data_IF_467277199412
#
_entry.id   IF_467277199412
#
_cell.length_a   1.000
_cell.length_b   1.000
_cell.length_c   1.000
_cell.angle_alpha   90.00
_cell.angle_beta   90.00
_cell.angle_gamma   90.00
#
_symmetry.space_group_name_H-M   'P 1'
#
loop_
_entity.id
_entity.type
_entity.pdbx_description
1 polymer ?
#
# COMPACT_ATOMS: atom_id res chain seq x y z
N UNK A 1 26.16 18.99 2.45
CA UNK A 1 26.99 17.77 2.40
C UNK A 1 25.68 16.83 2.03
N UNK A 2 26.12 15.53 1.57
CA UNK A 2 24.86 14.45 1.57
C UNK A 2 24.84 13.80 2.80
N UNK A 3 23.92 13.63 2.87
CA UNK A 3 23.85 12.49 4.52
C UNK A 3 24.01 11.47 4.10
N UNK A 4 24.67 10.49 4.68
CA UNK A 4 25.12 8.95 4.47
C UNK A 4 23.61 7.84 5.09
N UNK A 5 23.16 7.02 4.01
CA UNK A 5 22.12 6.08 3.85
C UNK A 5 22.51 5.07 5.19
N UNK A 6 21.65 5.08 6.28
CA UNK A 6 22.23 3.99 7.12
C UNK A 6 21.15 2.67 6.49
N UNK A 7 20.02 2.99 6.12
CA UNK A 7 19.09 1.89 5.80
C UNK A 7 17.93 2.32 5.76
N UNK A 8 16.74 1.82 5.14
CA UNK A 8 15.50 2.27 4.99
C UNK A 8 14.33 0.88 5.88
N UNK A 9 13.33 1.35 5.78
CA UNK A 9 12.37 0.76 6.80
C UNK A 9 11.04 1.05 6.17
N UNK A 10 10.38 0.07 5.91
CA UNK A 10 8.79 -0.32 5.35
C UNK A 10 7.81 -0.72 6.37
N UNK A 11 6.51 0.25 6.23
CA UNK A 11 5.62 0.02 6.95
C UNK A 11 4.76 0.15 6.43
N UNK A 12 3.22 0.06 6.84
CA UNK A 12 2.46 -0.04 6.55
C UNK A 12 1.23 0.66 7.48
N UNK A 13 0.96 1.69 8.02
CA UNK A 13 -0.25 2.16 9.16
C UNK A 13 -1.18 3.35 8.52
N UNK A 14 -2.03 2.98 8.90
CA UNK A 14 -3.32 3.99 9.02
C UNK A 14 -3.18 5.36 8.99
N UNK A 15 -3.52 6.20 8.07
CA UNK A 15 -3.46 7.16 7.31
C UNK A 15 -3.89 8.29 9.16
N UNK A 16 -3.56 9.23 9.19
CA UNK A 16 -4.05 9.95 10.51
C UNK A 16 -3.88 9.20 11.43
N UNK A 17 -3.49 7.98 11.83
CA UNK A 17 -3.62 7.35 13.29
C UNK A 17 -1.97 6.60 13.25
N UNK A 18 -1.21 6.95 12.62
CA UNK A 18 0.05 6.45 13.54
C UNK A 18 0.56 6.38 15.00
N UNK A 19 0.93 6.23 15.58
CA UNK A 19 1.15 6.21 16.82
C UNK A 19 2.77 5.34 17.16
N UNK A 20 2.60 5.67 18.48
CA UNK A 20 4.39 4.54 18.98
C UNK A 20 4.30 3.33 19.11
N UNK A 21 2.52 2.49 19.41
CA UNK A 21 2.18 1.40 19.65
C UNK A 21 2.72 0.53 18.42
N UNK A 22 3.08 -0.32 18.52
CA UNK A 22 3.43 -1.68 17.63
C UNK A 22 2.41 -1.56 16.07
N UNK A 23 2.89 -1.39 14.94
CA UNK A 23 4.22 -2.06 14.59
C UNK A 23 5.23 -0.71 14.22
N UNK A 24 4.56 0.41 14.80
CA UNK A 24 5.68 1.53 13.95
C UNK A 24 6.77 1.80 15.87
N UNK A 25 6.59 2.04 16.82
CA UNK A 25 7.33 2.04 17.96
C UNK A 25 8.58 1.18 17.85
N UNK A 26 8.61 -0.42 18.05
CA UNK A 26 9.61 -0.91 17.95
C UNK A 26 10.32 -1.58 16.40
N UNK A 27 9.61 -0.77 15.38
CA UNK A 27 10.42 -1.08 14.05
C UNK A 27 11.30 0.45 14.00
N UNK A 28 10.79 1.69 14.27
CA UNK A 28 11.56 3.26 14.27
C UNK A 28 12.88 2.55 15.97
N UNK A 29 12.36 2.47 16.69
CA UNK A 29 13.04 2.27 18.24
C UNK A 29 13.90 1.78 17.93
N UNK A 30 14.15 1.10 17.16
CA UNK A 30 15.34 -0.73 16.58
C UNK A 30 16.52 0.55 16.05
N UNK A 31 16.10 1.29 15.16
CA UNK A 31 16.99 2.13 14.66
C UNK A 31 17.14 3.68 15.44
N UNK A 32 17.24 3.74 16.52
CA UNK A 32 17.12 5.32 17.00
C UNK A 32 16.66 6.53 16.67
N UNK A 33 15.29 6.21 15.35
CA UNK A 33 14.32 6.80 15.25
C UNK A 33 13.27 7.96 15.92
N UNK A 34 13.44 8.98 16.32
CA UNK A 34 12.25 10.08 16.82
C UNK A 34 10.97 9.92 16.44
N UNK A 35 10.56 8.39 17.23
CA UNK A 35 9.21 7.90 17.03
C UNK A 35 7.86 9.17 16.73
N UNK A 36 7.77 9.90 18.03
CA UNK A 36 6.50 10.79 17.98
C UNK A 36 7.01 12.02 16.89
N UNK A 37 8.23 12.60 16.51
CA UNK A 37 8.77 13.22 15.66
C UNK A 37 7.80 12.67 14.31
N UNK A 38 8.34 11.49 14.04
CA UNK A 38 7.72 10.51 12.58
C UNK A 38 5.96 10.58 12.94
N UNK A 39 5.46 10.13 13.70
CA UNK A 39 4.17 9.80 14.12
C UNK A 39 3.57 11.50 13.70
N UNK A 40 4.11 12.07 14.56
CA UNK A 40 3.30 13.69 13.85
C UNK A 40 3.48 14.43 12.89
N UNK A 41 4.58 14.14 12.21
CA UNK A 41 4.99 14.41 10.78
C UNK A 41 3.94 13.74 9.36
N UNK A 42 3.62 12.11 9.21
CA UNK A 42 2.98 10.99 9.33
C UNK A 42 1.48 11.45 9.56
N UNK A 43 1.21 11.68 10.30
CA UNK A 43 -0.08 12.14 10.81
C UNK A 43 -0.81 13.46 9.71
N UNK A 44 0.26 14.92 9.88
CA UNK A 44 -0.39 15.50 9.31
C UNK A 44 -0.12 15.67 7.94
N UNK A 45 0.87 14.65 7.25
CA UNK A 45 0.65 14.44 5.70
C UNK A 45 -0.10 13.67 5.40
N UNK A 46 -1.09 13.03 6.14
CA UNK A 46 -2.34 12.06 5.66
C UNK A 46 -3.48 12.31 6.44
N UNK A 47 -3.88 13.74 7.07
CA UNK A 47 -4.82 13.75 7.43
C UNK A 47 -6.10 13.97 6.06
N UNK A 48 -6.10 14.09 4.65
CA UNK A 48 -6.58 13.70 3.84
C UNK A 48 -7.02 12.45 3.06
N UNK A 49 -6.36 11.54 3.83
CA UNK A 49 -6.35 10.03 3.91
C UNK A 49 -6.78 9.14 4.65
N UNK A 50 -7.14 9.48 6.22
CA UNK A 50 -7.67 8.85 7.17
C UNK A 50 -8.11 7.53 6.84
N UNK A 51 -7.95 6.81 7.79
CA UNK A 51 -8.61 5.30 7.32
C UNK A 51 -8.31 4.26 6.39
N UNK A 52 -7.67 4.91 5.92
CA UNK A 52 -6.84 3.96 4.59
C UNK A 52 -5.44 3.45 5.14
N UNK A 53 -4.85 2.51 4.67
CA UNK A 53 -3.58 1.60 5.37
C UNK A 53 -2.84 2.04 3.71
N UNK A 54 -1.74 3.09 4.65
CA UNK A 54 -0.87 3.56 3.53
C UNK A 54 0.93 2.88 3.58
N UNK A 55 0.97 2.49 2.35
CA UNK A 55 2.59 2.06 2.78
C UNK A 55 3.48 3.48 3.21
N UNK A 56 4.69 3.19 3.74
CA UNK A 56 5.51 4.54 4.08
C UNK A 56 6.76 3.80 4.42
N UNK A 57 7.75 4.16 3.15
CA UNK A 57 9.26 4.41 3.01
C UNK A 57 10.16 5.18 3.99
N UNK A 58 10.70 4.92 5.03
CA UNK A 58 11.40 5.47 6.32
C UNK A 58 12.66 5.40 5.10
N UNK A 59 13.54 6.36 5.28
CA UNK A 59 14.89 6.49 4.58
C UNK A 59 15.25 7.09 6.05
N UNK A 60 16.91 6.10 7.12
CA UNK A 60 16.91 7.18 7.97
C UNK A 60 18.83 7.05 7.68
N UNK A 61 19.16 8.08 8.30
CA UNK A 61 20.90 8.61 7.83
C UNK A 61 21.11 8.00 9.29
N UNK A 62 22.65 8.20 9.65
CA UNK A 62 23.78 7.94 10.37
C UNK A 62 23.54 9.04 11.23
N UNK A 63 23.23 10.08 11.33
CA UNK A 63 23.00 11.26 11.90
C UNK A 63 21.55 10.94 12.70
N UNK A 64 20.99 10.52 12.43
CA UNK A 64 19.52 9.77 13.96
C UNK A 64 18.52 10.87 12.64
N UNK A 65 18.71 11.42 11.57
CA UNK A 65 17.38 11.93 10.72
C UNK A 65 16.79 10.78 10.13
N UNK A 66 15.67 11.31 9.57
CA UNK A 66 14.58 10.66 8.60
C UNK A 66 14.02 11.59 7.24
N UNK A 67 13.92 10.49 6.67
CA UNK A 67 12.70 11.23 5.86
C UNK A 67 11.82 10.02 5.25
N UNK A 68 10.84 10.48 5.15
CA UNK A 68 9.63 9.25 4.56
C UNK A 68 8.70 9.69 3.43
N UNK A 69 8.57 8.68 2.65
CA UNK A 69 7.66 8.53 1.55
C UNK A 69 6.42 8.10 1.50
N UNK A 70 5.21 8.79 1.56
CA UNK A 70 4.21 7.78 1.68
C UNK A 70 3.55 7.46 0.25
N UNK A 71 3.04 6.33 0.13
CA UNK A 71 2.65 5.61 -1.43
C UNK A 71 0.94 5.47 -1.02
N UNK A 72 0.38 5.14 -2.12
CA UNK A 72 -0.62 5.01 -2.30
C UNK A 72 -1.06 3.57 -1.77
N UNK A 73 -2.75 3.68 -1.61
CA UNK A 73 -2.91 2.24 -0.30
C UNK A 73 -2.76 1.42 -1.37
N UNK A 74 -2.07 0.24 -0.46
CA UNK A 74 -1.84 -1.46 -0.85
C UNK A 74 -2.96 -2.16 -2.05
N UNK A 75 -2.77 -2.31 -3.30
CA UNK A 75 -3.83 -2.89 -3.83
C UNK A 75 -4.68 -4.26 -3.45
N UNK A 76 -4.23 -4.75 -2.29
CA UNK A 76 -4.21 -5.70 -1.31
C UNK A 76 -5.82 -5.49 -0.88
N UNK A 77 -5.49 -4.12 -0.06
CA UNK A 77 -6.91 -3.11 0.87
C UNK A 77 -7.55 -2.91 0.21
N UNK A 78 -7.25 -2.33 -1.01
CA UNK A 78 -8.17 -2.04 -1.70
C UNK A 78 -8.98 -2.54 -2.98
N UNK A 79 -8.73 -3.74 -3.56
CA UNK A 79 -9.51 -5.24 -3.26
C UNK A 79 -10.11 -5.79 -2.45
N UNK A 80 -9.83 -5.72 -1.26
CA UNK A 80 -10.62 -6.20 -0.01
C UNK A 80 -11.96 -5.07 0.39
N UNK A 81 -11.65 -3.58 0.13
CA UNK A 81 -12.81 -2.76 0.52
C UNK A 81 -13.60 -2.86 -0.85
N UNK A 82 -13.20 -2.92 -2.18
CA UNK A 82 -14.05 -2.86 -3.21
C UNK A 82 -15.09 -4.35 -3.58
N UNK A 83 -14.65 -5.92 -2.76
CA UNK A 83 -14.88 -6.74 -2.64
C UNK A 83 -15.89 -6.87 -1.75
N UNK A 84 -15.92 -6.01 -0.79
CA UNK A 84 -16.16 -5.79 0.52
C UNK A 84 -16.04 -7.49 1.36
N UNK A 85 -14.68 -7.90 1.98
CA UNK A 85 -14.69 -9.13 2.18
C UNK A 85 -13.41 -8.30 3.17
N UNK A 86 -13.29 -9.42 4.42
CA UNK A 86 -12.49 -8.85 5.56
C UNK A 86 -11.00 -9.45 5.13
N UNK A 87 -10.44 -10.23 4.38
CA UNK A 87 -9.28 -11.01 4.51
C UNK A 87 -9.13 -12.06 2.70
N UNK A 88 -8.76 -12.16 2.13
CA UNK A 88 -8.34 -12.97 1.20
C UNK A 88 -8.66 -14.18 1.63
N UNK A 89 -8.22 -15.17 0.13
CA UNK A 89 -8.42 -16.90 0.45
C UNK A 89 -6.98 -17.53 1.14
N UNK A 90 -7.30 -18.29 1.75
CA UNK A 90 -6.07 -19.43 2.37
C UNK A 90 -5.85 -19.52 1.28
N UNK A 91 -6.74 -20.64 0.58
CA UNK A 91 -6.43 -21.29 -0.90
C UNK A 91 -6.58 -20.65 -1.83
N UNK A 92 -5.89 -19.58 -2.28
CA UNK A 92 -6.50 -18.50 -3.39
C UNK A 92 -7.07 -19.43 -4.75
N UNK A 93 -6.03 -20.96 -4.58
CA UNK A 93 -6.43 -21.41 -6.26
C UNK A 93 -6.97 -22.48 -6.27
N UNK A 94 -7.77 -22.96 -5.06
CA UNK A 94 -8.78 -24.00 -5.06
C UNK A 94 -9.89 -23.20 -4.45
N UNK A 95 -9.93 -22.42 -3.56
CA UNK A 95 -11.23 -21.62 -2.82
C UNK A 95 -11.18 -20.21 -3.16
N UNK A 96 -11.70 -19.64 -3.82
CA UNK A 96 -12.34 -18.14 -3.77
C UNK A 96 -13.43 -17.43 -3.87
N UNK A 97 -13.22 -16.32 -2.74
CA UNK A 97 -13.81 -15.48 -2.23
C UNK A 97 -14.48 -14.58 -2.48
N UNK A 98 -14.33 -13.98 -3.68
CA UNK A 98 -15.47 -12.90 -4.09
C UNK A 98 -15.16 -12.61 -5.51
N UNK A 99 -15.55 -12.32 -5.82
CA UNK A 99 -15.77 -11.53 -7.84
C UNK A 99 -15.47 -10.33 -7.64
N UNK A 100 -15.35 -9.52 -8.61
CA UNK A 100 -15.06 -8.22 -8.44
C UNK A 100 -15.70 -7.87 -10.28
N UNK A 101 -15.73 -6.75 -10.91
CA UNK A 101 -15.63 -6.59 -12.60
C UNK A 101 -14.52 -5.94 -12.83
N UNK A 102 -14.05 -5.70 -14.35
CA UNK A 102 -12.86 -4.85 -14.83
C UNK A 102 -13.05 -3.46 -14.56
N UNK A 103 -14.25 -2.70 -14.44
CA UNK A 103 -14.48 -1.40 -13.90
C UNK A 103 -14.10 -1.22 -12.74
N UNK A 104 -14.07 -1.73 -11.63
CA UNK A 104 -13.20 -2.01 -10.56
C UNK A 104 -11.75 -2.09 -10.18
N UNK A 105 -11.53 -3.00 -11.20
CA UNK A 105 -10.08 -3.21 -11.38
C UNK A 105 -9.67 -1.68 -12.11
N UNK A 106 -9.66 -1.23 -13.20
CA UNK A 106 -9.87 -0.08 -13.81
C UNK A 106 -9.85 1.22 -13.02
N UNK A 107 -10.27 1.35 -12.09
CA UNK A 107 -10.69 1.97 -10.67
C UNK A 107 -9.38 2.46 -9.57
N UNK A 108 -8.92 0.95 -9.70
CA UNK A 108 -7.72 0.32 -8.37
C UNK A 108 -6.64 0.71 -9.27
N UNK A 109 -6.60 0.75 -10.62
CA UNK A 109 -5.04 0.34 -11.48
C UNK A 109 -4.91 2.13 -11.36
N UNK A 110 -6.06 2.89 -11.62
CA UNK A 110 -6.10 4.13 -12.07
C UNK A 110 -5.10 5.29 -10.72
N UNK A 111 -5.60 4.77 -9.23
CA UNK A 111 -5.48 4.97 -8.11
C UNK A 111 -3.82 5.11 -7.83
N UNK A 112 -3.35 3.96 -8.70
CA UNK A 112 -2.00 2.98 -8.28
C UNK A 112 -1.22 3.65 -9.59
N UNK A 113 -1.64 4.13 -10.49
CA UNK A 113 -0.53 4.05 -11.52
C UNK A 113 0.69 4.87 -11.10
N UNK A 114 0.40 6.45 -10.58
CA UNK A 114 1.82 6.67 -9.96
C UNK A 114 3.00 5.42 -9.02
N UNK A 115 2.69 4.83 -8.44
CA UNK A 115 3.07 3.72 -8.11
C UNK A 115 4.36 2.28 -8.65
N UNK A 116 3.08 2.42 -9.67
CA UNK A 116 3.44 1.10 -10.49
C UNK A 116 4.48 0.87 -11.45
N UNK A 117 5.03 -0.07 -11.78
CA UNK A 117 6.01 -0.22 -13.41
C UNK A 117 5.12 -0.19 -14.50
N UNK A 118 4.56 0.41 -14.58
CA UNK A 118 3.64 -0.17 -15.93
C UNK A 118 3.96 1.49 -16.73
N UNK A 119 3.40 1.24 -18.38
CA UNK A 119 3.14 2.51 -18.74
C UNK A 119 1.74 2.54 -19.24
N UNK A 120 0.85 1.59 -19.14
CA UNK A 120 -0.67 1.72 -19.60
C UNK A 120 -1.14 1.12 -18.69
N UNK A 121 -2.82 1.89 -18.81
CA UNK A 121 -3.78 1.47 -18.02
C UNK A 121 -4.03 0.04 -18.22
N UNK A 122 -3.92 -0.72 -19.31
CA UNK A 122 -4.07 -1.69 -19.48
C UNK A 122 -3.65 -2.98 -18.73
N UNK A 123 -1.59 -2.68 -18.34
CA UNK A 123 -0.41 -2.74 -18.26
C UNK A 123 -1.03 -3.42 -16.41
N UNK A 124 -1.28 -1.59 -16.06
CA UNK A 124 -1.72 -1.42 -14.54
C UNK A 124 -2.96 -2.31 -14.26
N UNK A 125 -4.03 -2.70 -14.99
CA UNK A 125 -5.05 -3.66 -14.69
C UNK A 125 -5.01 -5.02 -14.75
N UNK A 126 -4.18 -5.32 -15.72
CA UNK A 126 -3.32 -6.39 -15.31
C UNK A 126 -3.10 -7.01 -14.09
N UNK A 127 -1.83 -5.69 -14.18
CA UNK A 127 -1.23 -5.94 -12.63
C UNK A 127 -1.93 -6.23 -11.47
N UNK A 128 -3.13 -5.41 -11.11
CA UNK A 128 -3.93 -5.54 -10.13
C UNK A 128 -4.82 -6.76 -10.37
N UNK A 129 -5.49 -7.16 -11.49
CA UNK A 129 -6.25 -8.65 -11.48
C UNK A 129 -4.97 -9.75 -11.27
N UNK A 130 -4.24 -9.94 -11.38
CA UNK A 130 -2.89 -10.81 -10.87
C UNK A 130 -3.12 -10.97 -9.20
N UNK A 131 -3.04 -9.37 -8.41
CA UNK A 131 -2.85 -9.68 -7.55
C UNK A 131 -4.24 -10.16 -7.00
N UNK A 132 -5.10 -9.54 -7.69
CA UNK A 132 -6.31 -10.10 -6.98
C UNK A 132 -6.92 -11.96 -7.55
N UNK A 133 -6.04 -12.00 -7.98
CA UNK A 133 -5.99 -13.60 -8.24
C UNK A 133 -5.44 -14.14 -7.31
N UNK A 134 -4.67 -13.64 -6.83
CA UNK A 134 -3.43 -14.17 -5.70
C UNK A 134 -4.65 -14.52 -4.52
N UNK A 135 -5.21 -13.46 -4.36
CA UNK A 135 -5.84 -13.45 -2.73
C UNK A 135 -7.46 -14.04 -3.13
N UNK A 136 -7.54 -14.99 -4.28
CA UNK A 136 -9.07 -15.29 -4.70
C UNK A 136 -10.09 -14.69 -4.78
N UNK A 137 -9.67 -13.71 -5.47
CA UNK A 137 -11.27 -12.84 -5.89
C UNK A 137 -10.96 -13.22 -7.33
N UNK A 138 -12.11 -13.40 -8.20
CA UNK A 138 -12.20 -13.48 -9.65
C UNK A 138 -12.45 -11.85 -10.05
N UNK A 139 -11.89 -12.01 -11.55
CA UNK A 139 -12.61 -11.13 -12.00
C UNK A 139 -13.06 -11.32 -13.18
N UNK A 140 -14.85 -10.66 -13.71
CA UNK A 140 -15.69 -11.25 -13.97
C UNK A 140 -15.34 -10.47 -15.69
N UNK A 141 -15.21 -11.32 -16.44
CA UNK A 141 -15.35 -10.69 -17.81
C UNK A 141 -14.43 -10.56 -18.57
N UNK A 142 -14.26 -10.90 -19.28
CA UNK A 142 -12.77 -10.94 -20.54
C UNK A 142 -11.93 -9.85 -20.14
N UNK A 143 -10.69 -9.55 -20.45
CA UNK A 143 -9.69 -8.67 -20.37
C UNK A 143 -10.02 -7.33 -21.33
N UNK A 144 -10.11 -6.82 -21.11
CA UNK A 144 -10.33 -5.14 -22.22
C UNK A 144 -8.74 -4.99 -23.08
N UNK A 145 -9.16 -5.40 -23.96
CA UNK A 145 -7.97 -5.37 -25.30
C UNK A 145 -7.69 -3.83 -25.41
N UNK A 146 -6.87 -3.41 -26.03
CA UNK A 146 -6.79 -2.18 -26.55
C UNK A 146 -7.08 -2.54 -27.96
N UNK A 147 -7.64 -1.97 -28.62
CA UNK A 147 -8.04 -1.72 -29.94
C UNK A 147 -7.54 -1.04 -30.31
#
# INVERSE_FOLDING_TARGET
>A
MAKEIAGQIKLQIKGGAANPSPPVGPALGSKGINIMEFCKQFNARTQDKAGKVLPVVITYYTDKSFDFIVKTPPVAVQLKETAKIKSGSAQPNRKKVAEITWDQVKTIAEDKMPDLNCFTLESAMSMVAGTARSMGITVKGAFPENN
#
